data_IF_976189241969
#
_entry.id   IF_976189241969
#
_cell.length_a   1.000
_cell.length_b   1.000
_cell.length_c   1.000
_cell.angle_alpha   90.00
_cell.angle_beta   90.00
_cell.angle_gamma   90.00
#
_symmetry.space_group_name_H-M   'P 1'
#
loop_
_entity.id
_entity.type
_entity.pdbx_description
1 polymer ?
#
# COMPACT_ATOMS: atom_id res chain seq x y z
N UNK A 1 18.28 -11.51 -9.81
CA UNK A 1 17.90 -10.46 -9.10
C UNK A 1 19.73 -10.41 -8.53
N UNK A 2 20.23 -9.37 -8.42
CA UNK A 2 21.94 -9.36 -8.08
C UNK A 2 22.03 -9.90 -6.05
N UNK A 3 22.78 -10.39 -6.20
CA UNK A 3 22.94 -10.89 -4.30
C UNK A 3 23.67 -10.12 -3.70
N UNK A 4 22.71 -9.18 -2.80
CA UNK A 4 23.37 -8.42 -2.33
C UNK A 4 24.16 -8.49 -1.06
N UNK A 5 25.29 -8.78 -1.48
CA UNK A 5 26.17 -8.85 -0.71
C UNK A 5 26.59 -8.42 0.61
N UNK A 6 25.98 -6.99 0.61
CA UNK A 6 26.15 -6.12 1.44
C UNK A 6 25.03 -6.57 2.79
N UNK A 7 24.15 -7.52 3.06
CA UNK A 7 23.40 -8.00 3.95
C UNK A 7 24.18 -9.05 5.08
N UNK A 8 25.25 -9.48 4.70
CA UNK A 8 26.01 -10.42 5.56
C UNK A 8 26.25 -9.48 6.71
N UNK A 9 25.71 -8.73 8.07
CA UNK A 9 26.36 -8.39 9.24
C UNK A 9 25.81 -8.66 10.68
N UNK A 10 24.45 -9.82 10.43
CA UNK A 10 24.20 -10.15 11.39
C UNK A 10 23.68 -11.54 11.55
N UNK A 11 23.43 -12.51 12.53
CA UNK A 11 23.42 -13.77 12.68
C UNK A 11 21.41 -14.18 12.34
N UNK A 12 21.24 -13.34 11.40
CA UNK A 12 19.68 -13.46 11.01
C UNK A 12 19.67 -14.16 9.79
N UNK A 13 18.97 -15.57 10.14
CA UNK A 13 18.79 -16.86 8.68
C UNK A 13 17.75 -15.89 7.97
N UNK A 14 16.93 -14.82 8.53
CA UNK A 14 15.87 -14.48 7.57
C UNK A 14 16.08 -12.92 7.12
N UNK A 15 15.64 -13.10 5.78
CA UNK A 15 15.72 -12.05 5.22
C UNK A 15 14.58 -11.34 3.91
N UNK A 16 14.61 -10.16 3.41
CA UNK A 16 13.39 -9.74 2.48
C UNK A 16 13.51 -11.12 1.30
N UNK A 17 12.00 -11.41 0.66
CA UNK A 17 11.84 -12.33 -0.18
C UNK A 17 11.08 -11.28 -1.02
N UNK A 18 11.52 -11.43 -2.55
CA UNK A 18 10.43 -10.85 -3.18
C UNK A 18 9.31 -11.19 -3.62
N UNK A 19 8.81 -12.40 -3.47
CA UNK A 19 7.45 -13.19 -3.70
C UNK A 19 6.46 -12.46 -2.51
N UNK A 20 7.05 -11.56 -1.54
CA UNK A 20 6.14 -11.01 -0.65
C UNK A 20 5.26 -9.46 -2.06
N UNK A 21 6.08 -8.83 -2.29
CA UNK A 21 5.15 -8.38 -3.37
C UNK A 21 4.15 -9.11 -4.29
N UNK A 22 3.87 -10.13 -4.38
CA UNK A 22 2.51 -10.59 -5.25
C UNK A 22 1.52 -10.81 -3.88
N UNK A 23 1.71 -11.10 -3.00
CA UNK A 23 0.56 -11.19 -1.96
C UNK A 23 0.63 -9.77 -0.98
N UNK A 24 1.44 -9.06 -1.40
CA UNK A 24 1.41 -7.28 -0.88
C UNK A 24 1.42 -6.33 -1.49
N UNK A 25 0.85 -5.75 -3.12
CA UNK A 25 1.17 -5.15 -3.44
C UNK A 25 1.72 -3.59 -3.74
N UNK A 26 1.48 -2.99 -2.46
CA UNK A 26 1.92 -1.99 -1.61
C UNK A 26 2.95 -1.94 -0.81
N UNK A 27 3.65 -2.49 -0.73
CA UNK A 27 4.96 -3.03 -0.17
C UNK A 27 6.31 -2.17 -0.63
N UNK A 28 7.27 -1.39 0.09
CA UNK A 28 8.00 -1.14 -0.59
C UNK A 28 9.47 -1.24 0.40
N UNK A 29 10.40 -2.27 -0.67
CA UNK A 29 11.48 -2.78 0.19
C UNK A 29 12.93 -1.79 -0.10
N UNK A 30 13.89 -0.98 1.01
CA UNK A 30 14.25 -0.62 0.31
C UNK A 30 16.19 -1.44 1.36
N UNK A 31 16.86 -1.58 0.04
CA UNK A 31 17.98 -2.08 0.57
C UNK A 31 19.27 -1.66 0.98
N UNK A 32 19.36 -0.38 1.30
CA UNK A 32 19.93 0.19 1.57
C UNK A 32 19.56 0.32 3.66
N UNK A 33 18.43 0.41 3.61
CA UNK A 33 18.02 0.45 5.00
C UNK A 33 17.81 -1.21 5.73
N UNK A 34 18.13 -1.90 4.53
CA UNK A 34 17.29 -3.71 4.66
C UNK A 34 15.86 -3.53 5.93
N UNK A 35 14.82 -2.69 5.02
CA UNK A 35 13.23 -2.26 5.85
C UNK A 35 12.55 -2.12 4.77
N UNK A 36 11.40 -2.77 5.27
CA UNK A 36 10.01 -2.71 4.43
C UNK A 36 9.18 -1.54 4.83
N UNK A 37 8.87 -0.64 4.08
CA UNK A 37 7.45 0.21 3.75
C UNK A 37 6.28 -0.14 3.41
N UNK A 38 5.46 0.74 3.81
CA UNK A 38 3.87 0.73 3.27
C UNK A 38 3.51 2.19 2.03
N UNK A 39 4.08 1.53 0.79
CA UNK A 39 3.49 3.20 0.17
C UNK A 39 1.98 3.81 0.36
N UNK A 40 1.22 3.33 0.55
CA UNK A 40 -0.25 4.01 0.71
C UNK A 40 -0.07 4.51 1.90
N UNK A 41 0.36 4.08 3.19
CA UNK A 41 0.63 4.62 4.62
C UNK A 41 1.37 5.65 4.92
N UNK A 42 2.56 5.83 4.01
CA UNK A 42 3.43 6.66 3.72
C UNK A 42 3.33 7.83 3.19
N UNK A 43 2.25 8.14 1.89
CA UNK A 43 1.92 8.94 1.73
C UNK A 43 0.30 9.80 1.84
N UNK A 44 -0.49 8.52 2.32
CA UNK A 44 -2.02 8.87 2.48
C UNK A 44 -2.19 8.55 4.17
N UNK A 45 -1.30 8.02 5.12
CA UNK A 45 -1.27 7.64 5.90
C UNK A 45 -1.66 8.75 7.45
N UNK A 46 -1.63 10.46 7.01
CA UNK A 46 -2.16 11.22 8.13
C UNK A 46 -3.27 11.89 7.23
N UNK A 47 -4.64 12.33 7.79
CA UNK A 47 -5.47 12.74 7.33
C UNK A 47 -6.96 13.06 8.25
N UNK A 48 -7.90 14.07 8.06
CA UNK A 48 -8.73 13.70 9.12
C UNK A 48 -9.90 12.33 9.15
N UNK A 49 -9.93 12.72 10.26
CA UNK A 49 -10.81 11.08 10.39
C UNK A 49 -9.82 9.65 10.29
N UNK A 50 -8.78 10.06 9.71
CA UNK A 50 -7.96 8.43 9.77
C UNK A 50 -7.40 7.76 10.62
N UNK A 51 -7.47 6.67 11.38
CA UNK A 51 -6.16 6.05 12.61
C UNK A 51 -4.89 6.03 11.40
N UNK A 52 -4.15 6.47 12.58
CA UNK A 52 -2.63 7.00 11.97
C UNK A 52 -2.33 5.67 11.64
N UNK A 53 -1.57 5.60 10.75
CA UNK A 53 -0.55 4.49 10.37
C UNK A 53 0.72 4.55 11.15
N UNK A 54 0.75 3.33 11.10
CA UNK A 54 2.28 3.19 12.18
C UNK A 54 3.24 3.32 11.95
N UNK A 55 4.18 4.27 12.55
CA UNK A 55 5.76 5.01 12.27
C UNK A 55 6.42 3.88 11.41
N UNK A 56 6.64 2.83 12.07
CA UNK A 56 7.36 1.22 11.19
C UNK A 56 6.94 0.90 10.08
N UNK A 57 5.69 1.31 9.34
CA UNK A 57 5.34 1.09 7.83
C UNK A 57 5.59 2.56 7.19
N UNK A 58 6.13 3.77 7.71
CA UNK A 58 6.05 4.94 6.70
C UNK A 58 7.59 5.44 7.16
N UNK A 59 8.14 5.90 8.04
CA UNK A 59 9.70 6.50 8.26
C UNK A 59 10.27 5.43 8.75
N UNK A 60 9.92 4.70 9.67
CA UNK A 60 11.31 3.64 10.50
C UNK A 60 11.24 2.74 9.48
N UNK A 61 10.52 2.05 9.39
CA UNK A 61 10.88 0.70 8.48
C UNK A 61 10.67 -0.39 9.38
N UNK A 62 10.26 -1.84 8.39
CA UNK A 62 10.00 -3.08 9.44
C UNK A 62 11.20 -4.30 8.64
N UNK A 63 12.10 -4.44 9.49
CA UNK A 63 12.85 -5.73 8.93
C UNK A 63 13.14 -6.59 10.44
N UNK A 64 11.64 -6.41 11.06
CA UNK A 64 11.86 -7.97 12.30
C UNK A 64 11.81 -8.97 11.06
N UNK A 65 12.13 -9.65 10.19
CA UNK A 65 12.10 -10.61 9.47
C UNK A 65 11.72 -11.99 9.99
N UNK A 66 11.86 -12.43 10.92
CA UNK A 66 11.34 -13.28 11.59
C UNK A 66 10.26 -13.33 12.04
N UNK A 67 9.48 -12.30 12.05
CA UNK A 67 8.03 -12.21 12.71
C UNK A 67 7.15 -11.46 11.08
N UNK A 68 7.74 -11.66 10.03
CA UNK A 68 7.17 -11.21 8.82
C UNK A 68 5.97 -11.56 8.68
N UNK A 69 6.27 -12.86 8.06
CA UNK A 69 5.26 -13.84 7.86
C UNK A 69 4.33 -15.03 8.37
N UNK A 70 4.54 -14.11 10.04
CA UNK A 70 3.94 -15.22 10.99
C UNK A 70 4.68 -15.28 11.86
N UNK A 71 4.89 -15.85 13.47
CA UNK A 71 5.44 -16.61 14.03
C UNK A 71 5.25 -17.99 14.27
N UNK A 72 5.91 -18.62 15.13
CA UNK A 72 6.03 -20.35 15.65
C UNK A 72 5.29 -20.25 16.41
N UNK A 73 3.45 -20.31 16.34
CA UNK A 73 2.41 -20.56 17.05
C UNK A 73 1.33 -20.72 16.08
N UNK A 74 0.04 -21.91 16.42
CA UNK A 74 -0.77 -21.80 15.27
C UNK A 74 -1.96 -20.51 15.89
N UNK A 75 -2.47 -20.11 14.62
CA UNK A 75 -3.11 -18.85 14.63
C UNK A 75 -2.78 -17.76 14.56
N UNK A 76 -0.90 -17.14 14.92
CA UNK A 76 -0.36 -15.90 14.66
C UNK A 76 -0.58 -14.97 13.37
N UNK A 77 -1.17 -13.88 13.38
CA UNK A 77 -0.87 -13.33 11.80
C UNK A 77 1.02 -12.94 12.09
N UNK A 78 1.02 -12.63 10.95
CA UNK A 78 2.56 -12.13 10.43
C UNK A 78 2.63 -10.67 10.61
N UNK A 79 3.48 -9.47 10.20
CA UNK A 79 3.30 -8.07 10.86
C UNK A 79 2.78 -7.78 9.24
N UNK A 80 3.13 -8.70 8.51
CA UNK A 80 2.76 -8.04 7.10
C UNK A 80 1.18 -8.00 6.86
N UNK A 81 0.59 -9.34 7.46
CA UNK A 81 -0.93 -9.75 7.71
C UNK A 81 -1.80 -9.25 8.68
N UNK A 82 -1.18 -8.72 9.72
CA UNK A 82 -1.65 -7.79 10.09
C UNK A 82 -1.54 -6.22 9.88
N UNK A 83 -0.81 -5.68 9.57
CA UNK A 83 -0.39 -4.65 8.72
C UNK A 83 -1.48 -4.18 7.55
N UNK A 84 -1.56 -5.03 6.97
CA UNK A 84 -2.47 -4.90 5.70
C UNK A 84 -4.27 -5.24 6.05
N UNK A 85 -4.64 -5.41 7.31
CA UNK A 85 -5.56 -6.14 7.35
C UNK A 85 -6.16 -4.53 8.29
N UNK A 86 -5.23 -3.64 8.88
CA UNK A 86 -5.73 -2.51 9.98
C UNK A 86 -6.17 -1.45 9.63
N UNK A 87 -7.06 -0.94 10.24
CA UNK A 87 -8.13 0.29 10.02
C UNK A 87 -7.02 1.36 9.28
N UNK A 88 -6.17 1.70 9.54
CA UNK A 88 -4.84 2.81 8.98
C UNK A 88 -4.68 2.50 7.69
N UNK A 89 -4.19 0.71 7.27
CA UNK A 89 -3.64 0.32 6.13
C UNK A 89 -5.12 1.11 5.01
N UNK A 90 -6.20 0.17 5.64
CA UNK A 90 -7.47 0.23 4.84
C UNK A 90 -7.82 1.88 4.29
N UNK A 91 -7.91 2.30 5.43
CA UNK A 91 -8.39 3.77 5.28
C UNK A 91 -7.03 5.18 4.16
N UNK A 92 -5.98 4.12 4.28
CA UNK A 92 -4.74 4.82 3.33
C UNK A 92 -4.83 3.95 2.06
N UNK A 93 -5.43 3.38 2.22
CA UNK A 93 -5.35 2.60 0.60
C UNK A 93 -7.17 3.15 0.23
N UNK A 94 -8.03 3.04 0.70
CA UNK A 94 -9.17 4.04 -0.04
C UNK A 94 -8.88 5.19 -0.47
N UNK A 95 -7.78 6.22 0.25
CA UNK A 95 -7.39 7.37 0.10
C UNK A 95 -6.70 6.85 -1.42
N UNK A 96 -5.74 6.44 -0.99
CA UNK A 96 -4.85 5.70 -2.78
C UNK A 96 -6.01 5.35 -3.95
N UNK A 97 -6.39 4.95 -3.81
CA UNK A 97 -7.41 4.34 -4.77
C UNK A 97 -8.13 5.61 -5.04
N UNK A 98 -8.49 6.57 -4.41
CA UNK A 98 -9.48 7.62 -4.95
C UNK A 98 -8.78 8.45 -5.84
N UNK A 99 -7.43 8.97 -5.01
CA UNK A 99 -5.97 9.75 -5.82
C UNK A 99 -6.28 8.82 -7.68
N UNK A 100 -6.26 7.94 -7.77
CA UNK A 100 -5.46 7.14 -8.97
C UNK A 100 -7.28 7.20 -9.81
N UNK A 101 -8.28 7.51 -9.23
CA UNK A 101 -9.47 7.74 -10.43
C UNK A 101 -9.10 8.68 -10.87
N UNK A 102 -9.55 8.65 -11.95
CA UNK A 102 -9.20 9.61 -13.41
C UNK A 102 -10.05 10.84 -12.90
N UNK A 103 -11.25 10.58 -12.35
CA UNK A 103 -12.51 11.85 -12.00
C UNK A 103 -11.96 12.53 -10.67
N UNK A 104 -10.91 11.98 -9.92
CA UNK A 104 -10.09 13.25 -9.32
C UNK A 104 -8.47 13.29 -9.57
N UNK A 105 -8.20 13.65 -11.16
CA UNK A 105 -7.36 14.32 -11.55
C UNK A 105 -7.58 15.54 -11.62
N UNK A 106 -6.43 16.49 -11.22
CA UNK A 106 -6.07 17.92 -11.26
C UNK A 106 -6.91 18.38 -13.09
N UNK A 107 -6.58 17.61 -13.98
CA UNK A 107 -6.94 17.80 -15.50
C UNK A 107 -8.66 17.47 -15.48
N UNK A 108 -9.00 16.11 -15.33
CA UNK A 108 -10.12 16.16 -15.27
C UNK A 108 -11.03 17.03 -14.20
N UNK A 109 -10.77 17.61 -13.44
CA UNK A 109 -11.31 18.81 -12.44
C UNK A 109 -11.83 19.96 -12.80
N UNK A 110 -10.32 20.56 -13.72
CA UNK A 110 -10.64 21.73 -14.22
C UNK A 110 -11.04 21.47 -15.66
N UNK A 111 -11.33 20.90 -16.56
CA UNK A 111 -11.48 20.94 -17.61
C UNK A 111 -13.17 20.51 -17.50
N UNK A 112 -13.99 21.13 -17.24
CA UNK A 112 -15.88 20.91 -17.60
C UNK A 112 -16.02 20.47 -18.37
N UNK A 113 -15.75 20.50 -19.87
CA UNK A 113 -16.17 19.82 -21.31
C UNK A 113 -16.06 18.09 -21.20
N UNK A 114 -14.97 18.09 -20.67
CA UNK A 114 -14.12 16.37 -20.48
C UNK A 114 -15.41 15.79 -19.42
N UNK A 115 -16.12 16.51 -18.08
CA UNK A 115 -16.61 16.33 -17.28
C UNK A 115 -18.22 15.73 -18.01
N UNK A 116 -18.80 16.90 -18.80
CA UNK A 116 -20.18 16.96 -19.28
C UNK A 116 -20.08 15.84 -20.22
N UNK A 117 -18.93 15.04 -21.12
CA UNK A 117 -19.20 14.41 -22.06
C UNK A 117 -19.22 13.37 -21.30
N UNK A 118 -18.32 12.88 -20.47
CA UNK A 118 -18.88 11.27 -19.28
C UNK A 118 -19.80 11.52 -18.98
N UNK A 119 -20.55 12.70 -18.45
CA UNK A 119 -21.35 12.63 -17.36
C UNK A 119 -22.69 11.86 -18.91
N UNK A 120 -22.77 12.78 -20.01
CA UNK A 120 -23.53 12.05 -20.49
C UNK A 120 -23.37 11.19 -21.49
N UNK A 121 -22.21 10.21 -21.52
CA UNK A 121 -22.21 9.08 -21.79
C UNK A 121 -22.90 8.01 -20.96
N UNK A 122 -22.96 8.55 -19.64
CA UNK A 122 -23.11 7.74 -18.30
C UNK A 122 -24.66 7.56 -18.61
N UNK A 123 -25.29 9.08 -18.90
CA UNK A 123 -26.63 8.92 -19.38
C UNK A 123 -27.35 8.05 -19.95
N UNK A 124 -26.04 8.31 -21.14
CA UNK A 124 -27.01 6.94 -22.54
C UNK A 124 -26.67 5.59 -22.23
N UNK A 125 -25.62 5.45 -21.19
CA UNK A 125 -25.45 3.79 -21.20
C UNK A 125 -26.09 3.44 -20.43
N UNK A 126 -27.03 4.33 -19.69
CA UNK A 126 -28.43 3.91 -18.35
C UNK A 126 -29.44 4.38 -19.05
N UNK A 127 -29.66 4.75 -19.94
CA UNK A 127 -30.67 4.58 -20.76
C UNK A 127 -31.18 3.57 -21.94
N UNK A 128 -29.76 3.22 -22.41
CA UNK A 128 -29.67 2.07 -23.00
C UNK A 128 -29.97 0.63 -22.59
N UNK A 129 -29.94 0.86 -21.43
CA UNK A 129 -30.52 -0.45 -20.37
C UNK A 129 -31.49 -0.95 -19.55
N UNK A 130 -32.29 0.71 -20.13
CA UNK A 130 -33.93 0.48 -19.71
C UNK A 130 -34.91 0.02 -21.03
#
# INVERSE_FOLDING_TARGET
YPDNEVLKKNNQTCHFTSKWYQEFPLIEYSPTKDSIYCFCCRLFGDGPGSAQSENAWTTLGVNTWNKIKGSRGVNKKGKLEAHNESEAHISSLQRYLKFKERKNNIDFMLDKNLQQQEQQKVQMAKSNLE
#
